data_IF_022009240174
#
_entry.id   IF_022009240174
#
_cell.length_a   1.000
_cell.length_b   1.000
_cell.length_c   1.000
_cell.angle_alpha   90.00
_cell.angle_beta   90.00
_cell.angle_gamma   90.00
#
_symmetry.space_group_name_H-M   'P 1'
#
loop_
_entity.id
_entity.type
_entity.pdbx_description
1 polymer ?
#
# COMPACT_ATOMS: atom_id res chain seq x y z
N UNK A 1 1.36 -8.23 -2.38
CA UNK A 1 0.67 -7.11 -2.11
C UNK A 1 0.95 -7.88 -0.26
N UNK A 2 1.23 -6.51 0.21
CA UNK A 2 1.55 -6.18 1.54
C UNK A 2 0.16 -5.84 1.94
N UNK A 3 -0.32 -5.71 3.12
CA UNK A 3 -1.52 -5.28 4.07
C UNK A 3 -1.47 -4.88 5.26
N UNK A 4 -1.62 -3.88 5.88
CA UNK A 4 -1.47 -3.37 7.57
C UNK A 4 -2.84 -2.76 7.91
N UNK A 5 -3.16 -3.70 9.25
CA UNK A 5 -4.60 -3.24 9.87
C UNK A 5 -4.20 -2.11 11.03
N UNK A 6 -5.05 -1.12 10.99
CA UNK A 6 -5.31 -0.38 11.91
C UNK A 6 -6.35 -0.19 12.48
N UNK A 7 -6.79 -0.30 14.01
CA UNK A 7 -8.09 -0.23 14.21
C UNK A 7 -8.84 0.78 14.21
N UNK A 8 -8.36 2.16 13.75
CA UNK A 8 -8.96 3.57 13.77
C UNK A 8 -8.21 4.33 12.71
N UNK A 9 -8.81 4.49 11.79
CA UNK A 9 -8.56 6.23 10.73
C UNK A 9 -9.03 7.27 11.68
N UNK A 10 -7.89 7.87 11.68
CA UNK A 10 -8.19 9.28 12.70
C UNK A 10 -7.68 10.73 11.68
N UNK A 11 -8.72 10.93 11.22
CA UNK A 11 -8.05 12.32 10.45
C UNK A 11 -9.49 13.56 11.13
N UNK A 12 -9.21 14.64 10.63
CA UNK A 12 -9.70 15.77 11.34
C UNK A 12 -10.00 16.74 9.93
N UNK A 13 -10.75 16.26 9.49
CA UNK A 13 -11.53 17.23 7.60
C UNK A 13 -11.99 18.38 7.77
N UNK A 14 -11.89 18.92 6.67
CA UNK A 14 -12.81 20.42 6.26
C UNK A 14 -13.98 19.62 6.03
N UNK A 15 -15.05 20.17 6.28
CA UNK A 15 -16.78 20.00 6.38
C UNK A 15 -16.80 18.78 7.18
N UNK A 16 -16.99 18.61 8.49
CA UNK A 16 -17.06 17.66 9.05
C UNK A 16 -16.77 15.81 9.15
N UNK A 17 -16.03 15.87 8.07
CA UNK A 17 -15.67 14.69 7.99
C UNK A 17 -14.95 14.06 8.96
N UNK A 18 -15.34 13.00 9.53
CA UNK A 18 -15.05 12.16 11.01
C UNK A 18 -14.17 11.05 10.46
N UNK A 19 -12.67 10.60 11.19
CA UNK A 19 -12.37 9.29 10.68
C UNK A 19 -13.12 8.24 10.90
N UNK A 20 -12.72 7.08 10.99
CA UNK A 20 -13.18 6.17 10.93
C UNK A 20 -13.00 4.57 11.78
N UNK A 21 -13.84 3.68 12.65
CA UNK A 21 -13.68 2.45 12.91
C UNK A 21 -12.37 1.54 12.13
N UNK A 22 -11.56 0.91 12.09
CA UNK A 22 -10.77 0.02 11.04
C UNK A 22 -10.29 1.08 9.95
N UNK A 23 -8.89 0.30 9.88
CA UNK A 23 -8.41 0.94 8.78
C UNK A 23 -7.80 -0.17 7.67
N UNK A 24 -7.46 -0.49 6.58
CA UNK A 24 -6.83 -1.38 5.37
C UNK A 24 -5.78 -0.45 4.62
N UNK A 25 -4.93 -0.65 4.57
CA UNK A 25 -4.12 0.01 3.78
C UNK A 25 -2.98 -1.47 3.53
N UNK A 26 -2.83 -1.29 2.05
CA UNK A 26 -1.66 -2.04 1.39
C UNK A 26 -1.06 -1.12 0.50
N UNK A 27 -0.04 -2.43 -0.20
CA UNK A 27 1.24 -1.90 -0.90
C UNK A 27 1.38 -3.06 -2.08
N UNK A 28 1.40 -2.77 -3.46
CA UNK A 28 1.94 -4.07 -4.21
C UNK A 28 3.37 -3.50 -4.96
N UNK A 29 4.28 -4.67 -4.19
CA UNK A 29 5.71 -4.87 -4.87
C UNK A 29 5.40 -5.63 -6.42
N UNK A 30 5.75 -4.89 -7.58
CA UNK A 30 5.78 -4.94 -8.63
C UNK A 30 7.00 -5.69 -9.16
N UNK A 31 7.17 -7.23 -9.23
CA UNK A 31 8.66 -7.42 -9.69
C UNK A 31 8.90 -8.19 -10.97
N UNK A 32 9.61 -8.17 -11.97
CA UNK A 32 10.08 -8.47 -13.31
C UNK A 32 9.89 -9.88 -13.30
N UNK A 33 10.45 -11.03 -12.63
CA UNK A 33 10.48 -11.98 -12.45
C UNK A 33 11.14 -12.39 -10.59
N UNK A 34 9.80 -13.27 -9.83
CA UNK A 34 10.42 -13.81 -8.81
C UNK A 34 11.36 -14.83 -8.47
N UNK A 35 11.64 -15.76 -9.68
CA UNK A 35 12.36 -16.82 -9.70
C UNK A 35 13.96 -16.69 -10.11
N UNK A 36 14.22 -15.29 -10.25
CA UNK A 36 15.36 -14.91 -10.29
C UNK A 36 16.40 -14.42 -9.39
N UNK A 37 17.75 -14.67 -8.88
CA UNK A 37 18.48 -14.63 -7.72
C UNK A 37 18.19 -13.47 -7.23
N UNK A 38 18.13 -12.51 -7.85
CA UNK A 38 17.95 -10.80 -7.96
C UNK A 38 16.95 -10.03 -8.70
N UNK A 39 15.80 -10.77 -8.26
CA UNK A 39 14.69 -10.19 -8.49
C UNK A 39 14.41 -8.48 -8.66
N UNK A 40 14.09 -7.60 -10.00
CA UNK A 40 14.14 -6.53 -10.11
C UNK A 40 12.67 -6.04 -9.45
N UNK A 41 12.98 -4.92 -8.47
CA UNK A 41 11.31 -4.14 -8.51
C UNK A 41 10.82 -2.84 -9.44
N UNK A 42 10.75 -3.35 -10.16
CA UNK A 42 9.67 -2.08 -11.71
C UNK A 42 8.55 -1.05 -10.84
N UNK A 43 7.93 -1.38 -10.11
CA UNK A 43 7.05 -0.48 -9.25
C UNK A 43 6.76 -0.92 -8.21
N UNK A 44 6.39 0.01 -7.11
CA UNK A 44 5.31 0.02 -5.90
C UNK A 44 4.18 1.24 -6.04
N UNK A 45 2.98 0.36 -5.72
CA UNK A 45 2.13 0.79 -5.64
C UNK A 45 0.86 0.74 -4.34
N UNK A 46 0.82 2.16 -3.72
CA UNK A 46 0.25 1.90 -2.59
C UNK A 46 -1.62 2.23 -2.20
N UNK A 47 -1.98 1.88 -1.74
CA UNK A 47 -3.65 2.61 -1.46
C UNK A 47 -3.50 3.54 -0.95
N UNK A 48 -4.58 4.42 -1.73
CA UNK A 48 -5.44 5.66 -1.23
C UNK A 48 -6.31 5.57 -0.42
N UNK A 49 -7.01 6.10 0.66
CA UNK A 49 -7.95 6.22 1.57
C UNK A 49 -9.44 6.02 0.77
N UNK A 50 -9.59 6.22 -0.67
CA UNK A 50 -10.35 5.90 -1.69
C UNK A 50 -10.53 4.19 -2.43
N UNK A 51 -9.54 3.63 -1.91
CA UNK A 51 -9.17 2.30 -1.96
C UNK A 51 -8.63 2.62 -3.60
N UNK A 52 -8.17 3.43 -4.16
CA UNK A 52 -7.21 3.47 -5.48
C UNK A 52 -5.81 3.35 -5.02
N UNK A 53 -5.06 3.16 -6.18
CA UNK A 53 -3.43 3.17 -5.66
C UNK A 53 -2.71 4.44 -6.79
N UNK A 54 -1.50 4.85 -5.78
CA UNK A 54 -0.63 5.73 -6.27
C UNK A 54 0.41 4.23 -6.66
N UNK A 55 0.62 5.30 -8.00
CA UNK A 55 1.83 4.04 -8.48
C UNK A 55 3.59 4.27 -8.93
N UNK A 56 4.11 4.20 -8.14
CA UNK A 56 5.22 4.81 -8.35
C UNK A 56 6.34 4.02 -9.15
N UNK A 57 6.99 4.14 -10.20
CA UNK A 57 7.82 3.21 -11.07
C UNK A 57 9.15 3.42 -11.68
N UNK A 58 9.99 2.67 -11.73
CA UNK A 58 11.16 3.22 -11.75
C UNK A 58 11.48 3.68 -13.08
N UNK A 59 11.00 4.81 -13.74
CA UNK A 59 11.13 5.74 -14.61
C UNK A 59 12.23 7.04 -14.12
N UNK A 60 12.64 7.86 -15.18
CA UNK A 60 13.48 9.17 -14.47
C UNK A 60 12.83 9.90 -14.32
N UNK A 61 12.83 10.81 -12.63
CA UNK A 61 11.97 11.48 -11.85
C UNK A 61 11.43 12.56 -12.77
N UNK A 62 10.45 12.96 -12.44
CA UNK A 62 9.78 13.91 -12.93
C UNK A 62 10.60 15.62 -12.27
N UNK A 63 10.28 16.54 -13.40
CA UNK A 63 10.73 18.04 -13.04
C UNK A 63 10.09 18.96 -13.35
N UNK A 64 9.51 19.65 -11.92
CA UNK A 64 8.95 20.85 -11.71
C UNK A 64 9.44 21.92 -12.17
N UNK A 65 8.76 23.02 -11.80
CA UNK A 65 9.30 24.26 -12.05
C UNK A 65 10.65 24.70 -10.85
N UNK A 66 10.62 24.12 -10.15
CA UNK A 66 11.13 24.26 -8.53
C UNK A 66 12.38 23.18 -8.09
N UNK A 67 11.98 21.56 -8.73
CA UNK A 67 12.37 20.39 -8.16
C UNK A 67 12.41 19.77 -8.83
N UNK A 68 12.65 18.34 -8.28
CA UNK A 68 12.52 16.96 -9.29
C UNK A 68 11.69 16.43 -8.58
N UNK A 69 10.76 15.05 -8.22
CA UNK A 69 10.96 14.13 -7.69
C UNK A 69 11.82 13.17 -7.66
N UNK A 70 12.25 12.52 -6.30
CA UNK A 70 13.26 11.49 -6.25
C UNK A 70 13.52 10.56 -7.12
N UNK A 71 14.65 10.10 -7.19
CA UNK A 71 14.61 9.06 -7.83
C UNK A 71 13.92 7.67 -7.29
N UNK A 72 13.38 6.59 -8.45
CA UNK A 72 12.74 5.88 -7.50
C UNK A 72 13.56 4.86 -6.72
N UNK A 73 15.04 4.87 -7.01
CA UNK A 73 15.95 4.00 -6.38
C UNK A 73 15.92 4.57 -4.86
N UNK A 74 15.69 6.30 -4.68
CA UNK A 74 15.85 6.55 -3.24
C UNK A 74 14.65 6.51 -2.48
N UNK A 75 13.45 5.43 -3.11
CA UNK A 75 12.57 4.87 -2.30
C UNK A 75 12.45 3.43 -1.75
N UNK A 76 13.75 2.97 -2.64
CA UNK A 76 14.16 1.39 -1.91
C UNK A 76 15.59 1.81 -1.33
N UNK A 77 14.88 0.69 -0.39
CA UNK A 77 16.57 0.72 0.75
C UNK A 77 16.49 -0.86 0.50
N UNK A 78 17.72 -1.43 -0.37
CA UNK A 78 18.24 -2.53 -0.69
C UNK A 78 17.32 -3.23 -1.60
N UNK A 79 16.43 -4.25 -0.88
CA UNK A 79 15.42 -5.40 -1.55
C UNK A 79 13.82 -4.41 -1.09
N UNK A 80 13.93 -3.23 -0.23
CA UNK A 80 12.51 -3.20 0.74
C UNK A 80 12.35 -1.67 0.62
N UNK A 81 11.12 -1.78 -0.27
CA UNK A 81 10.35 -0.35 -0.16
C UNK A 81 10.13 0.27 1.37
N UNK A 82 10.76 1.93 1.08
CA UNK A 82 10.34 2.60 2.08
C UNK A 82 9.38 2.96 2.19
N UNK A 83 8.03 2.53 3.04
CA UNK A 83 6.57 3.18 3.08
C UNK A 83 6.41 4.00 4.37
N UNK A 84 5.76 5.11 4.15
CA UNK A 84 4.82 6.09 5.19
C UNK A 84 3.71 5.64 5.38
N UNK A 85 3.24 5.40 6.90
CA UNK A 85 1.72 5.28 6.81
C UNK A 85 1.62 7.00 7.85
N UNK A 86 0.38 7.83 7.86
CA UNK A 86 0.09 8.87 8.23
C UNK A 86 -1.08 9.31 7.16
N UNK A 87 -1.09 11.01 8.09
CA UNK A 87 -2.22 11.79 7.70
C UNK A 87 -1.56 12.75 6.34
N UNK A 88 -1.97 12.62 5.12
CA UNK A 88 -1.86 13.31 4.76
C UNK A 88 -2.79 14.41 3.36
N UNK A 89 -2.44 15.76 3.50
CA UNK A 89 -3.46 16.36 2.79
C UNK A 89 -5.25 16.30 3.56
N UNK A 90 -4.76 15.67 4.80
CA UNK A 90 -6.04 15.59 5.61
C UNK A 90 -6.91 14.46 5.94
N UNK A 91 -5.99 13.30 4.99
CA UNK A 91 -6.32 11.93 4.87
C UNK A 91 -5.58 11.01 5.25
N UNK A 92 -5.68 9.94 5.68
CA UNK A 92 -4.73 9.14 5.88
C UNK A 92 -4.42 8.27 4.72
N UNK A 93 -3.57 8.06 4.66
CA UNK A 93 -2.63 7.70 3.27
C UNK A 93 -1.41 6.88 3.66
N UNK A 94 -0.84 5.26 2.71
CA UNK A 94 -0.16 5.06 2.14
C UNK A 94 0.93 5.44 1.03
N UNK A 95 1.42 5.94 1.75
CA UNK A 95 2.98 6.27 0.59
C UNK A 95 4.27 5.81 0.45
N UNK A 96 5.39 6.39 -0.94
CA UNK A 96 6.74 6.10 -0.33
C UNK A 96 6.96 7.10 -0.22
N UNK A 97 8.12 6.49 0.99
CA UNK A 97 9.48 7.87 1.42
C UNK A 97 10.16 7.41 1.11
N UNK A 98 11.49 8.45 1.14
CA UNK A 98 12.88 8.13 1.12
C UNK A 98 13.45 8.55 2.26
N UNK A 99 12.44 8.68 3.70
CA UNK A 99 13.51 8.10 4.61
C UNK A 99 14.24 6.74 4.70
N UNK A 100 14.77 6.39 5.87
CA UNK A 100 15.62 5.59 6.11
C UNK A 100 15.34 4.65 7.70
N UNK A 101 14.10 5.15 8.19
CA UNK A 101 13.69 4.93 9.11
C UNK A 101 12.20 4.22 9.20
N UNK A 102 11.82 3.02 10.08
CA UNK A 102 11.04 2.12 9.71
C UNK A 102 11.29 0.55 10.50
N UNK A 103 9.78 0.32 10.60
CA UNK A 103 9.85 -1.24 11.49
C UNK A 103 9.25 -2.38 10.26
N UNK A 104 9.78 -3.16 10.68
CA UNK A 104 9.18 -4.74 10.02
C UNK A 104 8.48 -5.18 10.99
N UNK A 105 7.07 -5.52 10.00
CA UNK A 105 6.22 -6.12 11.60
C UNK A 105 6.52 -7.82 10.68
N UNK A 106 6.10 -8.28 12.31
CA UNK A 106 5.69 -9.92 11.91
C UNK A 106 4.91 -10.34 10.29
N UNK A 107 5.24 -10.84 9.65
CA UNK A 107 4.74 -11.36 8.08
C UNK A 107 4.32 -12.94 8.48
N UNK A 108 2.68 -12.36 7.69
CA UNK A 108 1.92 -14.09 7.63
C UNK A 108 1.13 -13.61 6.30
N UNK A 109 1.47 -14.68 5.57
CA UNK A 109 0.83 -14.63 4.19
C UNK A 109 -0.58 -14.89 4.06
N UNK A 110 -1.54 -14.92 3.43
CA UNK A 110 -2.75 -15.26 2.93
C UNK A 110 -2.97 -16.76 3.05
N UNK A 111 -2.36 -17.63 2.61
CA UNK A 111 -2.05 -18.96 2.38
C UNK A 111 -1.22 -19.60 3.52
N UNK A 112 -0.60 -18.45 4.44
CA UNK A 112 -0.18 -19.25 5.75
C UNK A 112 -1.15 -19.49 7.01
N UNK A 113 -2.52 -18.72 7.09
CA UNK A 113 -3.66 -18.60 7.70
C UNK A 113 -4.69 -19.73 7.64
N UNK A 114 -5.38 -19.79 9.29
CA UNK A 114 -5.82 -21.07 9.16
C UNK A 114 -7.36 -20.64 8.35
N UNK A 115 -8.18 -21.80 8.28
CA UNK A 115 -9.24 -21.41 7.14
C UNK A 115 -10.22 -20.28 7.88
N UNK A 116 -10.35 -21.00 9.33
CA UNK A 116 -11.13 -20.00 10.40
C UNK A 116 -10.43 -18.30 10.25
N UNK A 117 -9.29 -17.97 10.07
CA UNK A 117 -8.74 -16.76 9.77
C UNK A 117 -8.78 -16.50 8.90
N UNK A 118 -9.18 -17.03 7.71
CA UNK A 118 -9.83 -16.85 6.26
C UNK A 118 -10.95 -16.61 6.19
N UNK A 119 -11.63 -17.25 6.79
CA UNK A 119 -13.33 -16.98 6.63
C UNK A 119 -13.38 -15.90 7.73
N UNK A 120 -13.26 -15.04 8.98
CA UNK A 120 -13.20 -14.36 9.36
C UNK A 120 -12.95 -12.91 8.71
N UNK A 121 -11.66 -13.22 7.74
CA UNK A 121 -11.49 -12.15 6.97
C UNK A 121 -12.34 -11.44 6.28
N UNK A 122 -12.79 -12.62 5.36
CA UNK A 122 -13.43 -12.59 4.27
C UNK A 122 -14.95 -12.19 4.18
N UNK A 123 -15.29 -12.44 5.45
CA UNK A 123 -16.89 -12.15 6.33
C UNK A 123 -17.07 -11.00 7.18
N UNK A 124 -16.52 -10.94 7.75
CA UNK A 124 -15.95 -9.90 8.84
C UNK A 124 -16.34 -8.32 8.20
N UNK A 125 -17.33 -7.34 8.57
CA UNK A 125 -17.44 -6.05 7.90
C UNK A 125 -16.52 -4.93 8.25
N UNK A 126 -16.00 -4.56 7.91
CA UNK A 126 -15.05 -3.47 8.76
C UNK A 126 -15.09 -2.11 8.12
N UNK A 127 -16.47 -2.50 7.66
CA UNK A 127 -17.00 -0.63 7.37
C UNK A 127 -16.71 -0.61 5.30
N UNK A 128 -17.51 0.72 5.07
CA UNK A 128 -17.75 0.51 4.03
C UNK A 128 -16.46 1.02 2.84
N UNK A 129 -15.59 2.05 3.50
CA UNK A 129 -14.37 3.05 3.43
C UNK A 129 -13.46 2.02 3.22
N UNK A 130 -13.01 0.10 4.02
CA UNK A 130 -11.68 0.19 4.16
C UNK A 130 -12.18 -1.46 3.87
N UNK A 131 -11.35 -1.94 2.91
CA UNK A 131 -12.17 -3.76 2.54
C UNK A 131 -10.81 -4.51 2.47
N UNK A 132 -10.89 -5.66 3.18
CA UNK A 132 -9.98 -6.11 3.42
C UNK A 132 -8.78 -6.56 1.83
N UNK A 133 -7.80 -6.01 1.68
CA UNK A 133 -7.30 -5.83 -0.16
C UNK A 133 -6.61 -7.24 -0.40
N UNK A 134 -6.36 -8.07 -0.05
CA UNK A 134 -5.69 -9.49 -0.19
C UNK A 134 -6.93 -10.40 0.19
N UNK A 135 -8.12 -10.64 0.14
CA UNK A 135 -9.28 -11.57 0.41
C UNK A 135 -9.26 -12.06 -0.88
N UNK A 136 -9.78 -13.15 -1.54
CA UNK A 136 -9.82 -13.69 -3.00
C UNK A 136 -10.63 -12.71 -3.79
N UNK A 137 -11.85 -12.27 -2.76
CA UNK A 137 -13.15 -11.47 -3.51
C UNK A 137 -12.57 -9.90 -4.14
N UNK A 138 -11.40 -9.20 -3.20
CA UNK A 138 -11.03 -8.44 -3.38
C UNK A 138 -9.51 -8.19 -4.52
N UNK A 139 -8.74 -9.20 -4.21
CA UNK A 139 -7.22 -9.69 -4.73
C UNK A 139 -7.29 -9.05 -6.33
N UNK A 140 -7.87 -9.71 -7.16
CA UNK A 140 -7.44 -10.03 -8.34
C UNK A 140 -7.59 -8.19 -8.64
N UNK A 141 -9.22 -7.66 -8.23
CA UNK A 141 -9.60 -6.30 -8.50
C UNK A 141 -8.49 -5.37 -8.21
N UNK A 142 -7.69 -5.36 -6.97
CA UNK A 142 -6.47 -4.44 -6.45
C UNK A 142 -5.57 -4.81 -6.69
N UNK A 143 -5.14 -6.04 -7.55
CA UNK A 143 -3.93 -6.13 -8.46
C UNK A 143 -4.07 -5.44 -9.86
N UNK A 144 -5.09 -5.42 -10.96
CA UNK A 144 -5.66 -4.77 -11.79
C UNK A 144 -5.45 -3.37 -11.24
N UNK A 145 -6.30 -3.08 -10.33
CA UNK A 145 -6.53 -1.36 -10.18
C UNK A 145 -5.19 -0.85 -9.59
N UNK A 146 -3.91 -1.58 -8.90
CA UNK A 146 -2.41 -1.02 -8.64
C UNK A 146 -1.45 -1.15 -10.08
N UNK A 147 -2.12 -1.70 -10.79
CA UNK A 147 -0.95 -2.38 -12.58
C UNK A 147 -0.44 -1.25 -12.58
N UNK A 148 1.41 -1.16 -12.93
CA UNK A 148 1.70 -0.22 -13.50
C UNK A 148 1.02 -0.80 -15.07
N UNK A 149 0.60 0.69 -15.98
CA UNK A 149 0.74 0.62 -17.24
C UNK A 149 1.82 0.28 -17.59
N UNK A 150 2.55 -0.32 -17.93
CA UNK A 150 3.51 -0.74 -19.25
C UNK A 150 3.71 0.58 -20.21
#
# INVERSE_FOLDING_TARGET
>A
MYAWYFPKDMWYGVFSNKGHRHNWVSAVVWLDNPALAKPKILAVSTSTADGKYNIEKDVPPSCGRYSCDPPFADYINGTTPMLAHGIMYEVSSLGMTTERFGELQNLVMWEQLTEEARGALSETDFGEKVKVPFIDANFDANLEASRPFL
#
